data_IF_167242335146
#
_entry.id   IF_167242335146
#
_cell.length_a   1.000
_cell.length_b   1.000
_cell.length_c   1.000
_cell.angle_alpha   90.00
_cell.angle_beta   90.00
_cell.angle_gamma   90.00
#
_symmetry.space_group_name_H-M   'P 1'
#
loop_
_entity.id
_entity.type
_entity.pdbx_description
1 polymer ?
#
# COMPACT_ATOMS: atom_id res chain seq x y z
N UNK A 1 -1.36 16.06 21.43
CA UNK A 1 -0.44 16.58 20.19
C UNK A 1 -0.09 15.63 18.96
N UNK A 2 1.29 14.73 19.91
CA UNK A 2 1.20 13.64 18.45
C UNK A 2 0.24 12.73 18.09
N UNK A 3 -1.38 12.67 18.15
CA UNK A 3 -2.05 11.66 17.82
C UNK A 3 -2.83 12.59 16.23
N UNK A 4 -2.67 14.36 16.64
CA UNK A 4 -3.12 15.18 15.34
C UNK A 4 -2.25 15.05 13.87
N UNK A 5 -0.76 14.83 14.67
CA UNK A 5 0.13 14.92 13.67
C UNK A 5 0.55 14.16 12.84
N UNK A 6 -0.05 12.52 13.35
CA UNK A 6 -0.06 11.45 12.59
C UNK A 6 -1.48 11.23 11.61
N UNK A 7 -2.63 11.78 12.44
CA UNK A 7 -3.75 11.61 11.01
C UNK A 7 -3.90 12.55 10.52
N UNK A 8 -3.00 13.68 10.41
CA UNK A 8 -2.75 15.16 9.41
C UNK A 8 -1.71 14.43 7.92
N UNK A 9 -0.77 13.53 8.50
CA UNK A 9 0.02 13.09 7.59
C UNK A 9 -0.71 11.92 6.70
N UNK A 10 -1.77 10.88 7.28
CA UNK A 10 -2.62 10.03 6.72
C UNK A 10 -3.51 11.02 5.66
N UNK A 11 -3.96 11.81 6.00
CA UNK A 11 -4.97 12.81 4.97
C UNK A 11 -4.35 13.66 4.10
N UNK A 12 -3.23 13.80 3.89
CA UNK A 12 -2.10 14.35 2.48
C UNK A 12 -1.54 12.98 1.96
N UNK A 13 -1.66 11.58 2.42
CA UNK A 13 -1.48 10.57 1.83
C UNK A 13 -3.05 9.95 1.34
N UNK A 14 -3.79 10.17 1.48
CA UNK A 14 -5.25 10.13 0.94
C UNK A 14 -5.13 10.68 -0.34
N UNK A 15 -4.67 12.07 -0.34
CA UNK A 15 -5.13 13.16 -1.33
C UNK A 15 -3.81 12.81 -2.66
N UNK A 16 -2.83 12.40 -1.87
CA UNK A 16 -1.62 11.75 -3.29
C UNK A 16 -2.20 10.39 -3.61
N UNK A 17 -2.82 9.28 -2.80
CA UNK A 17 -3.28 8.68 -3.69
C UNK A 17 -4.49 8.60 -4.78
N UNK A 18 -5.20 10.17 -3.95
CA UNK A 18 -6.88 10.28 -5.29
C UNK A 18 -6.28 10.76 -6.64
N UNK A 19 -5.12 11.35 -6.15
CA UNK A 19 -4.37 12.54 -7.52
C UNK A 19 -3.69 11.14 -8.32
N UNK A 20 -3.01 10.65 -7.87
CA UNK A 20 -1.88 9.38 -8.43
C UNK A 20 -2.83 7.93 -9.05
N UNK A 21 -3.71 7.47 -8.53
CA UNK A 21 -4.10 6.58 -8.49
C UNK A 21 -5.68 6.30 -8.90
N UNK A 22 -6.27 7.17 -9.17
CA UNK A 22 -7.59 8.25 -9.25
C UNK A 22 -8.67 7.40 -8.29
N UNK A 23 -9.91 7.51 -8.50
CA UNK A 23 -11.16 7.42 -7.36
C UNK A 23 -11.03 5.81 -7.30
N UNK A 24 -10.72 4.97 -8.10
CA UNK A 24 -10.52 3.44 -8.20
C UNK A 24 -9.69 2.76 -7.66
N UNK A 25 -8.90 3.76 -7.44
CA UNK A 25 -7.56 3.48 -6.72
C UNK A 25 -7.54 2.15 -5.13
N UNK A 26 -6.81 1.54 -5.61
CA UNK A 26 -6.45 0.21 -4.22
C UNK A 26 -5.24 0.73 -3.84
N UNK A 27 -5.14 0.58 -2.33
CA UNK A 27 -3.95 0.34 -1.39
C UNK A 27 -3.76 -0.71 -0.27
N UNK A 28 -2.78 -0.90 -0.13
CA UNK A 28 -2.48 -2.36 0.42
C UNK A 28 -2.11 -1.40 2.21
N UNK A 29 -2.63 -2.07 2.59
CA UNK A 29 -2.24 -1.87 4.42
C UNK A 29 -1.00 -3.15 5.03
N UNK A 30 -0.01 -2.52 5.05
CA UNK A 30 1.03 -3.07 5.32
C UNK A 30 1.38 -2.58 6.88
N UNK A 31 1.02 -3.41 7.23
CA UNK A 31 1.90 -3.83 9.03
C UNK A 31 3.17 -3.95 8.90
N UNK A 32 3.98 -3.37 9.69
CA UNK A 32 5.33 -3.69 10.65
C UNK A 32 5.16 -4.59 11.46
N UNK A 33 5.09 -6.37 10.51
CA UNK A 33 5.31 -7.27 11.80
C UNK A 33 7.15 -7.51 12.62
N UNK A 34 7.00 -6.99 13.55
CA UNK A 34 7.88 -6.53 14.91
C UNK A 34 7.12 -7.34 16.09
N UNK A 35 7.82 -7.43 17.17
CA UNK A 35 7.46 -7.90 18.67
C UNK A 35 6.16 -7.34 19.23
N UNK A 36 6.32 -5.93 18.59
CA UNK A 36 5.47 -4.97 19.43
C UNK A 36 3.82 -4.81 18.33
N UNK A 37 3.53 -5.25 17.39
CA UNK A 37 2.89 -5.19 16.38
C UNK A 37 1.71 -5.21 17.55
N UNK A 38 0.57 -4.47 17.35
CA UNK A 38 -1.00 -5.02 18.25
C UNK A 38 -1.28 -6.12 16.89
N UNK A 39 -2.61 -6.73 17.72
CA UNK A 39 -3.09 -7.67 17.09
C UNK A 39 -3.69 -7.29 15.81
N UNK A 40 -4.62 -5.81 16.02
CA UNK A 40 -5.01 -5.50 15.25
C UNK A 40 -4.51 -4.98 13.52
N UNK A 41 -3.36 -4.79 14.35
CA UNK A 41 -2.61 -4.35 12.81
C UNK A 41 -1.74 -5.45 12.23
N UNK A 42 -2.37 -6.39 12.97
CA UNK A 42 -1.41 -7.98 12.51
C UNK A 42 -2.63 -8.71 11.29
N UNK A 43 -3.65 -8.33 11.96
CA UNK A 43 -5.04 -9.15 11.48
C UNK A 43 -5.46 -7.71 10.40
N UNK A 44 -5.03 -6.77 10.00
CA UNK A 44 -5.12 -6.17 8.55
C UNK A 44 -4.01 -6.20 7.31
N UNK A 45 -2.47 -7.15 8.29
CA UNK A 45 -1.67 -6.91 7.09
C UNK A 45 -1.92 -7.57 5.87
N UNK A 46 -1.72 -6.82 4.99
CA UNK A 46 -1.77 -7.47 3.42
C UNK A 46 -3.36 -7.37 3.15
N UNK A 47 -4.10 -6.86 3.58
CA UNK A 47 -5.51 -6.34 3.44
C UNK A 47 -5.40 -5.41 2.34
N UNK A 48 -6.21 -5.15 1.28
CA UNK A 48 -6.33 -4.28 0.15
C UNK A 48 -7.35 -3.19 0.44
N UNK A 49 -7.42 -1.80 0.66
CA UNK A 49 -8.79 -1.56 0.47
C UNK A 49 -9.11 -0.20 -0.39
N UNK A 50 -10.10 0.26 -1.01
CA UNK A 50 -10.24 1.37 -1.47
C UNK A 50 -9.32 3.04 -1.24
N UNK A 51 -8.93 3.53 -1.43
CA UNK A 51 -8.39 4.88 -1.63
C UNK A 51 -9.67 6.13 -0.90
N UNK A 52 -11.20 5.61 -1.43
CA UNK A 52 -12.06 6.05 -1.10
C UNK A 52 -12.56 6.25 0.27
N UNK A 53 -12.14 4.49 0.47
CA UNK A 53 -12.71 4.03 1.92
C UNK A 53 -11.43 4.27 2.86
N UNK A 54 -10.46 5.03 2.66
CA UNK A 54 -9.13 4.87 3.93
C UNK A 54 -9.91 6.35 4.43
N UNK A 55 -9.82 5.88 5.91
CA UNK A 55 -10.08 6.23 7.58
C UNK A 55 -9.20 6.15 8.18
N UNK A 56 -8.36 6.44 8.96
CA UNK A 56 -7.08 7.14 9.65
C UNK A 56 -8.54 6.55 10.65
N UNK A 57 -7.51 5.45 11.42
CA UNK A 57 -8.20 4.47 12.78
C UNK A 57 -9.32 3.35 12.64
N UNK A 58 -9.74 3.25 11.07
CA UNK A 58 -10.59 2.06 11.14
C UNK A 58 -9.77 1.16 9.87
N UNK A 59 -9.05 1.58 8.71
CA UNK A 59 -8.53 0.79 7.76
C UNK A 59 -7.10 1.52 7.23
N UNK A 60 -6.57 2.73 7.88
CA UNK A 60 -5.20 3.15 7.41
C UNK A 60 -5.10 3.81 8.73
N UNK A 61 -3.58 3.61 8.95
CA UNK A 61 -2.57 3.88 10.06
C UNK A 61 -2.82 5.91 10.92
N UNK A 62 -3.81 6.02 11.69
CA UNK A 62 -2.92 5.05 12.86
C UNK A 62 -4.07 4.61 14.15
N UNK A 63 -3.79 3.19 13.96
CA UNK A 63 -4.79 2.11 14.36
C UNK A 63 -4.34 2.43 15.97
N UNK A 64 -3.38 2.88 16.65
CA UNK A 64 -3.10 2.98 17.59
C UNK A 64 -1.42 3.86 17.73
N UNK A 65 -2.39 4.58 19.33
CA UNK A 65 -0.63 5.61 19.38
C UNK A 65 0.57 4.88 19.10
N UNK A 66 1.62 5.77 18.18
CA UNK A 66 2.97 4.99 17.83
C UNK A 66 2.79 3.26 17.15
N UNK A 67 1.79 4.16 16.01
CA UNK A 67 1.43 2.73 14.50
C UNK A 67 2.65 3.41 13.61
N UNK A 68 3.23 1.92 13.58
CA UNK A 68 4.44 2.09 12.78
C UNK A 68 3.37 0.97 11.60
N UNK A 69 2.65 0.95 11.33
CA UNK A 69 2.26 0.64 9.95
C UNK A 69 2.31 1.53 8.83
N UNK A 70 1.75 1.19 7.56
CA UNK A 70 1.93 2.17 6.17
C UNK A 70 0.85 1.68 5.23
N UNK A 71 0.60 2.42 4.80
CA UNK A 71 -0.16 1.82 3.49
C UNK A 71 1.15 2.33 2.16
N UNK A 72 0.54 1.44 1.22
CA UNK A 72 1.49 1.53 -0.32
C UNK A 72 0.49 1.27 -1.43
N UNK A 73 0.46 1.84 -2.50
CA UNK A 73 -0.41 2.12 -3.25
C UNK A 73 -0.12 0.58 -4.42
N UNK A 74 -1.58 0.02 -4.33
CA UNK A 74 -1.67 -1.14 -4.74
C UNK A 74 -2.06 -1.03 -6.58
N UNK A 75 -0.97 -0.62 -7.23
CA UNK A 75 -1.73 -1.09 -8.73
C UNK A 75 -1.51 -2.09 -9.32
N UNK A 76 -2.61 -2.59 -9.84
CA UNK A 76 -2.95 -4.19 -9.65
C UNK A 76 -1.58 -4.68 -11.10
N UNK A 77 -2.09 -6.14 -11.15
CA UNK A 77 -1.35 -6.82 -11.78
C UNK A 77 -1.09 -6.36 -13.68
N UNK A 78 -0.60 -4.83 -13.62
CA UNK A 78 -0.69 -4.28 -14.89
C UNK A 78 1.14 -4.66 -15.37
N UNK A 79 2.18 -5.04 -14.35
CA UNK A 79 3.40 -6.07 -14.62
C UNK A 79 3.27 -6.98 -14.99
N UNK A 80 2.62 -7.95 -14.43
CA UNK A 80 2.40 -9.29 -15.34
C UNK A 80 1.76 -9.51 -16.26
N UNK A 81 0.39 -8.38 -16.70
CA UNK A 81 0.43 -8.67 -18.07
C UNK A 81 1.45 -8.46 -18.70
N UNK A 82 1.81 -7.09 -18.54
CA UNK A 82 3.08 -6.52 -19.65
C UNK A 82 3.82 -7.75 -19.78
N UNK A 83 4.39 -8.62 -18.95
CA UNK A 83 5.31 -9.07 -19.19
C UNK A 83 4.89 -10.56 -19.58
N UNK A 84 3.72 -10.79 -19.51
CA UNK A 84 2.86 -11.99 -20.12
C UNK A 84 2.94 -12.04 -21.95
N UNK A 85 2.61 -10.82 -21.58
CA UNK A 85 2.09 -10.35 -23.37
C UNK A 85 3.63 -9.97 -24.29
N UNK A 86 4.63 -10.16 -23.73
CA UNK A 86 6.17 -9.88 -23.85
C UNK A 86 6.91 -11.24 -23.70
N UNK A 87 6.38 -11.86 -22.91
CA UNK A 87 6.90 -13.50 -22.72
C UNK A 87 6.93 -14.26 -24.75
N UNK A 88 8.36 -14.40 -24.97
CA UNK A 88 8.82 -15.06 -26.26
C UNK A 88 8.74 -13.71 -27.17
N UNK A 89 9.03 -12.41 -27.35
CA UNK A 89 9.00 -11.19 -28.11
C UNK A 89 11.04 -11.17 -27.75
N UNK A 90 11.92 -11.45 -26.82
CA UNK A 90 12.83 -10.98 -26.78
C UNK A 90 13.78 -12.48 -26.44
N UNK A 91 13.98 -12.89 -27.79
CA UNK A 91 15.51 -13.71 -27.72
C UNK A 91 16.86 -13.25 -26.87
N UNK A 92 17.05 -13.33 -25.68
CA UNK A 92 18.13 -12.81 -25.51
C UNK A 92 19.18 -13.60 -25.77
N UNK A 93 20.10 -13.21 -26.88
CA UNK A 93 21.40 -14.01 -27.14
C UNK A 93 22.18 -14.05 -25.79
N UNK A 94 22.20 -15.13 -25.93
CA UNK A 94 22.93 -15.21 -24.05
C UNK A 94 24.12 -15.64 -25.07
N UNK A 95 25.36 -14.25 -24.65
CA UNK A 95 26.94 -14.10 -25.16
C UNK A 95 27.53 -14.43 -24.14
N UNK A 96 27.64 -15.80 -23.98
CA UNK A 96 28.17 -16.44 -22.73
C UNK A 96 29.93 -15.73 -22.81
N UNK A 97 30.26 -14.86 -21.90
CA UNK A 97 31.41 -14.22 -22.01
C UNK A 97 32.71 -15.21 -20.89
#
# INVERSE_FOLDING_TARGET
>A
MLFSLFVEKEESQKLTYLKELGEDGEYKYVAKIDSKTSKLCHSLNGKIFKVKDMIPGVNAPPMHPWCRSTTVPHVGNWRDKFFKEREGKYQVEVKEA
#
